data_IF_258427537757
#
_entry.id   IF_258427537757
#
_cell.length_a   1.000
_cell.length_b   1.000
_cell.length_c   1.000
_cell.angle_alpha   90.00
_cell.angle_beta   90.00
_cell.angle_gamma   90.00
#
_symmetry.space_group_name_H-M   'P 1'
#
loop_
_entity.id
_entity.type
_entity.pdbx_description
1 polymer ?
#
# COMPACT_ATOMS: atom_id res chain seq x y z
N UNK A 1 -36.41 57.89 26.87
CA UNK A 1 -36.14 57.17 28.51
C UNK A 1 -35.16 56.41 28.08
N UNK A 2 -33.78 57.31 28.42
CA UNK A 2 -32.88 57.46 29.74
C UNK A 2 -32.72 56.26 30.10
N UNK A 3 -31.00 55.96 31.09
CA UNK A 3 -30.10 56.45 31.34
C UNK A 3 -28.82 56.10 30.97
N UNK A 4 -27.56 56.13 30.48
CA UNK A 4 -26.84 57.13 31.67
C UNK A 4 -26.08 56.53 32.47
N UNK A 5 -25.04 56.50 33.23
CA UNK A 5 -24.56 55.86 34.28
C UNK A 5 -23.30 55.61 34.35
N UNK A 6 -21.98 56.19 34.37
CA UNK A 6 -20.55 56.63 34.93
C UNK A 6 -20.78 56.35 36.49
N UNK A 7 -19.17 55.54 36.80
CA UNK A 7 -18.62 56.22 37.61
C UNK A 7 -16.73 55.32 37.14
N UNK A 8 -16.46 56.47 37.75
CA UNK A 8 -14.75 56.62 37.30
C UNK A 8 -13.90 55.53 38.93
N UNK A 9 -12.95 55.23 39.45
CA UNK A 9 -12.11 55.49 40.28
C UNK A 9 -11.29 54.42 39.89
N UNK A 10 -9.62 55.08 40.00
CA UNK A 10 -7.93 55.20 39.98
C UNK A 10 -8.21 55.06 41.73
N UNK A 11 -6.78 54.81 41.92
CA UNK A 11 -5.37 54.37 41.72
C UNK A 11 -4.59 53.51 42.79
N UNK A 12 -3.50 53.12 42.52
CA UNK A 12 -2.34 52.90 43.52
C UNK A 12 -1.37 52.10 43.59
N UNK A 13 -0.76 51.84 42.79
CA UNK A 13 1.09 51.35 42.72
C UNK A 13 1.79 50.02 44.53
N UNK A 14 2.47 49.45 43.46
CA UNK A 14 3.51 49.05 44.08
C UNK A 14 4.52 48.03 43.68
N UNK A 15 4.96 47.65 42.87
CA UNK A 15 6.97 48.17 42.88
C UNK A 15 7.37 46.74 43.46
N UNK A 16 8.83 46.14 42.53
CA UNK A 16 8.97 45.16 43.23
C UNK A 16 9.91 44.00 42.03
N UNK A 17 10.87 44.30 41.20
CA UNK A 17 12.94 43.77 40.98
C UNK A 17 12.47 42.19 40.27
N UNK A 18 13.09 42.19 39.40
CA UNK A 18 14.87 42.53 38.83
C UNK A 18 15.15 40.87 39.68
N UNK A 19 16.33 39.80 38.88
CA UNK A 19 16.90 39.88 37.81
C UNK A 19 17.23 38.68 37.59
N UNK A 20 17.79 38.57 36.71
CA UNK A 20 19.10 37.36 36.31
C UNK A 20 18.78 36.20 35.66
N UNK A 21 19.46 35.83 34.35
CA UNK A 21 20.07 35.11 33.50
C UNK A 21 20.39 33.48 34.28
N UNK A 22 20.43 32.32 33.16
CA UNK A 22 20.85 31.22 33.48
C UNK A 22 20.60 30.36 32.30
N UNK A 23 21.90 29.98 31.41
CA UNK A 23 22.07 29.40 30.28
C UNK A 23 22.14 27.88 30.16
N UNK A 24 20.91 27.04 29.32
CA UNK A 24 21.73 25.65 28.25
C UNK A 24 22.27 24.61 28.64
N UNK A 25 21.63 23.63 28.82
CA UNK A 25 21.80 22.30 28.37
C UNK A 25 20.86 21.39 27.60
N UNK A 26 20.12 21.39 26.22
CA UNK A 26 20.98 20.70 25.40
C UNK A 26 20.08 19.19 25.05
N UNK A 27 19.70 19.02 24.18
CA UNK A 27 18.99 17.31 24.18
C UNK A 27 17.64 16.72 24.46
N UNK A 28 16.31 16.69 23.76
CA UNK A 28 16.81 15.65 22.49
C UNK A 28 16.09 16.33 21.50
N UNK A 29 16.74 16.09 20.50
CA UNK A 29 15.55 16.42 18.91
C UNK A 29 14.76 15.51 18.51
N UNK A 30 13.75 15.45 18.92
CA UNK A 30 12.66 14.50 18.30
C UNK A 30 12.56 15.30 16.90
N UNK A 31 13.59 14.66 16.21
CA UNK A 31 13.45 15.43 14.58
C UNK A 31 11.67 14.94 13.83
N UNK A 32 11.27 16.17 14.11
CA UNK A 32 9.87 16.18 13.42
C UNK A 32 10.01 15.64 11.97
N UNK A 33 9.98 14.55 11.89
CA UNK A 33 9.69 14.24 10.33
C UNK A 33 8.50 14.65 9.46
N UNK A 34 9.93 15.52 8.37
CA UNK A 34 8.69 16.25 7.84
C UNK A 34 7.73 15.81 7.22
N UNK A 35 6.43 16.58 7.84
CA UNK A 35 5.18 15.22 7.44
C UNK A 35 4.34 15.88 6.66
N UNK A 36 5.08 17.44 5.98
CA UNK A 36 4.33 18.41 4.77
C UNK A 36 4.83 17.44 3.33
N UNK A 37 5.81 16.83 3.27
CA UNK A 37 6.37 16.52 2.11
C UNK A 37 5.72 15.40 1.15
N UNK A 38 4.53 14.22 2.03
CA UNK A 38 3.86 13.28 1.69
C UNK A 38 2.29 13.65 0.85
N UNK A 39 2.06 14.93 1.39
CA UNK A 39 0.63 15.63 1.07
C UNK A 39 1.41 16.37 0.11
N UNK A 40 2.33 17.16 -0.51
CA UNK A 40 2.48 17.57 -1.46
C UNK A 40 3.19 16.64 -2.88
N UNK A 41 3.42 15.60 -2.40
CA UNK A 41 3.84 14.58 -3.76
C UNK A 41 2.64 14.21 -4.52
N UNK A 42 3.17 14.72 -5.72
CA UNK A 42 2.72 14.29 -6.86
C UNK A 42 2.43 13.08 -7.18
N UNK A 43 1.07 12.54 -7.77
CA UNK A 43 0.77 10.80 -8.17
C UNK A 43 1.59 10.36 -9.10
N UNK A 44 2.14 11.17 -10.22
CA UNK A 44 2.99 10.26 -10.91
C UNK A 44 4.80 10.30 -10.10
N UNK A 45 5.05 11.14 -9.09
CA UNK A 45 5.82 10.77 -7.98
C UNK A 45 5.76 9.43 -7.48
N UNK A 46 4.37 9.39 -6.77
CA UNK A 46 4.45 7.84 -5.86
C UNK A 46 4.21 7.29 -7.07
N UNK A 47 3.89 7.35 -7.99
CA UNK A 47 3.64 5.80 -9.32
C UNK A 47 5.27 5.49 -9.77
N UNK A 48 6.28 6.68 -9.41
CA UNK A 48 7.69 6.52 -9.96
C UNK A 48 8.03 6.02 -9.01
N UNK A 49 7.88 5.76 -7.48
CA UNK A 49 8.12 4.94 -6.18
C UNK A 49 7.70 3.36 -6.35
N UNK A 50 6.44 3.27 -6.52
CA UNK A 50 6.16 1.66 -6.79
C UNK A 50 6.98 1.60 -7.71
N UNK A 51 6.89 2.45 -9.01
CA UNK A 51 7.67 1.36 -9.94
C UNK A 51 9.41 0.99 -9.25
N UNK A 52 9.96 1.58 -8.95
CA UNK A 52 11.56 1.15 -8.34
C UNK A 52 11.07 0.22 -7.47
N UNK A 53 10.05 0.39 -6.24
CA UNK A 53 10.07 -0.32 -5.25
C UNK A 53 9.87 -2.20 -6.05
N UNK A 54 8.90 -2.27 -7.03
CA UNK A 54 8.50 -3.56 -7.85
C UNK A 54 9.78 -3.80 -8.00
N UNK A 55 10.68 -3.23 -8.87
CA UNK A 55 11.71 -3.50 -9.22
C UNK A 55 12.86 -4.16 -8.79
N UNK A 56 13.02 -3.55 -7.21
CA UNK A 56 13.84 -3.99 -6.29
C UNK A 56 13.38 -5.32 -5.64
N UNK A 57 11.78 -5.59 -5.78
CA UNK A 57 11.76 -6.98 -5.08
C UNK A 57 11.76 -8.03 -6.22
N UNK A 58 11.50 -7.81 -7.72
CA UNK A 58 12.10 -8.29 -8.54
C UNK A 58 13.10 -9.25 -8.46
N UNK A 59 14.16 -7.92 -8.65
CA UNK A 59 15.88 -8.27 -8.18
C UNK A 59 15.96 -9.06 -7.07
N UNK A 60 15.41 -9.50 -5.83
CA UNK A 60 15.53 -9.83 -4.96
C UNK A 60 15.41 -11.03 -4.88
N UNK A 61 14.06 -11.74 -5.75
CA UNK A 61 13.23 -12.91 -5.92
C UNK A 61 14.64 -13.66 -6.74
N UNK A 62 15.80 -12.99 -7.65
CA UNK A 62 16.50 -14.14 -8.54
C UNK A 62 17.64 -14.09 -7.45
N UNK A 63 17.88 -13.88 -6.32
CA UNK A 63 18.93 -14.38 -5.16
C UNK A 63 18.68 -15.39 -4.29
N UNK A 64 16.70 -15.30 -3.99
CA UNK A 64 16.55 -16.32 -3.47
C UNK A 64 15.83 -17.19 -3.83
N UNK A 65 16.70 -18.29 -4.61
CA UNK A 65 16.84 -19.39 -4.94
C UNK A 65 17.09 -20.52 -3.93
N UNK A 66 15.80 -20.64 -3.15
CA UNK A 66 15.86 -21.77 -1.87
C UNK A 66 14.44 -22.46 -1.94
N UNK A 67 14.37 -23.89 -2.12
CA UNK A 67 13.00 -24.76 -1.65
C UNK A 67 11.71 -24.89 -1.90
N UNK A 68 11.12 -24.94 -3.13
CA UNK A 68 9.96 -25.76 -2.92
C UNK A 68 10.15 -26.82 -4.08
N UNK A 69 10.62 -27.71 -3.50
CA UNK A 69 10.61 -29.15 -4.21
C UNK A 69 9.18 -29.64 -3.90
N UNK A 70 8.34 -29.41 -4.88
CA UNK A 70 7.58 -29.99 -5.35
C UNK A 70 7.21 -30.36 -6.98
N UNK A 71 7.36 -31.65 -7.38
CA UNK A 71 7.53 -32.26 -8.72
C UNK A 71 7.02 -31.64 -9.70
N UNK A 72 7.28 -31.29 -10.94
CA UNK A 72 6.67 -31.14 -12.27
C UNK A 72 5.28 -32.89 -12.09
N UNK A 73 4.32 -32.42 -13.38
CA UNK A 73 3.45 -33.25 -13.35
C UNK A 73 1.93 -32.95 -13.64
N UNK A 74 1.69 -32.99 -14.67
CA UNK A 74 0.43 -32.70 -15.18
C UNK A 74 -0.54 -31.31 -15.28
N UNK A 75 -1.01 -31.35 -16.26
CA UNK A 75 -1.85 -29.95 -16.68
C UNK A 75 -3.27 -30.63 -16.71
N UNK A 76 -4.19 -30.64 -15.96
CA UNK A 76 -5.49 -30.97 -15.43
C UNK A 76 -6.13 -29.77 -14.85
N UNK A 77 -7.05 -29.32 -15.69
CA UNK A 77 -7.89 -27.79 -15.39
C UNK A 77 -9.19 -28.35 -13.55
N UNK A 78 -8.08 -27.69 -13.04
CA UNK A 78 -8.57 -27.90 -11.67
C UNK A 78 -10.22 -27.06 -11.59
N UNK A 79 -10.93 -27.91 -11.51
CA UNK A 79 -12.74 -27.82 -11.00
C UNK A 79 -12.61 -27.03 -9.84
N UNK A 80 -12.81 -26.12 -9.94
CA UNK A 80 -13.31 -25.31 -8.50
C UNK A 80 -14.62 -25.97 -8.35
N UNK A 81 -15.14 -27.35 -7.26
CA UNK A 81 -15.74 -27.97 -6.55
C UNK A 81 -15.34 -28.45 -5.48
N UNK A 82 -15.46 -27.77 -4.33
CA UNK A 82 -15.04 -28.49 -3.16
C UNK A 82 -14.29 -27.49 -2.24
N UNK A 83 -14.48 -26.65 -1.69
CA UNK A 83 -13.86 -26.21 -0.14
C UNK A 83 -14.60 -27.06 0.32
N UNK A 84 -14.20 -28.27 0.67
CA UNK A 84 -14.41 -29.33 2.28
C UNK A 84 -13.98 -28.48 3.55
N UNK A 85 -14.69 -27.74 3.98
CA UNK A 85 -14.85 -27.27 5.58
C UNK A 85 -14.53 -28.49 6.43
N UNK A 86 -13.57 -29.03 7.39
CA UNK A 86 -13.60 -30.39 8.46
C UNK A 86 -12.91 -29.48 9.53
N UNK A 87 -13.46 -29.31 10.52
CA UNK A 87 -12.75 -28.87 11.77
C UNK A 87 -12.61 -29.59 12.83
N UNK A 88 -10.73 -29.60 12.75
CA UNK A 88 -10.16 -29.33 14.37
C UNK A 88 -8.72 -29.94 13.86
N UNK A 89 -7.93 -29.13 14.61
CA UNK A 89 -6.34 -29.80 15.20
C UNK A 89 -5.78 -29.82 13.53
N UNK A 90 -4.24 -28.85 14.22
CA UNK A 90 -2.70 -28.99 13.46
C UNK A 90 -2.71 -28.60 11.97
N UNK A 91 -4.06 -28.81 11.12
CA UNK A 91 -3.76 -29.11 9.69
C UNK A 91 -3.86 -27.46 8.77
N UNK A 92 -4.01 -26.27 10.19
CA UNK A 92 -4.57 -24.92 9.49
C UNK A 92 -3.36 -24.49 8.76
N UNK A 93 -2.38 -24.28 9.37
CA UNK A 93 -1.29 -24.01 8.70
C UNK A 93 -0.96 -24.16 6.91
N UNK A 94 -1.10 -25.80 7.26
CA UNK A 94 -0.52 -26.15 5.77
C UNK A 94 -1.82 -25.88 4.86
N UNK A 95 -2.80 -25.91 5.27
CA UNK A 95 -4.00 -25.48 3.98
C UNK A 95 -4.07 -24.18 3.95
N UNK A 96 -3.42 -22.98 4.90
CA UNK A 96 -3.43 -21.70 4.41
C UNK A 96 -2.56 -21.55 3.59
N UNK A 97 -1.29 -22.63 3.76
CA UNK A 97 0.21 -22.25 2.46
C UNK A 97 -0.15 -22.46 1.52
N UNK A 98 -0.90 -23.51 1.01
CA UNK A 98 -1.77 -24.64 0.42
C UNK A 98 -2.83 -23.35 -0.47
N UNK A 99 -3.76 -22.55 -0.34
CA UNK A 99 -4.23 -21.66 -0.39
C UNK A 99 -3.45 -20.11 -1.23
N UNK A 100 -3.03 -19.74 -0.40
CA UNK A 100 -1.89 -18.62 -0.39
C UNK A 100 -0.94 -19.21 -2.07
N UNK A 101 -0.57 -20.23 -1.98
CA UNK A 101 0.01 -20.96 -3.26
C UNK A 101 -0.74 -20.60 -4.35
N UNK A 102 -2.02 -21.21 -4.11
CA UNK A 102 -3.66 -21.11 -5.09
C UNK A 102 -3.24 -19.67 -5.80
N UNK A 103 -3.84 -18.90 -4.91
CA UNK A 103 -3.80 -17.29 -4.51
C UNK A 103 -3.07 -16.79 -5.23
N UNK A 104 -1.58 -16.90 -4.84
CA UNK A 104 -0.43 -16.20 -5.84
C UNK A 104 -0.60 -16.53 -7.04
N UNK A 105 -0.49 -17.96 -7.64
CA UNK A 105 -0.52 -18.13 -8.91
C UNK A 105 -1.52 -17.84 -9.65
N UNK A 106 -2.59 -16.75 -9.51
CA UNK A 106 -3.48 -15.61 -10.02
C UNK A 106 -2.90 -14.62 -10.67
N UNK A 107 -1.82 -13.75 -10.16
CA UNK A 107 -1.32 -12.87 -10.34
C UNK A 107 -0.46 -13.24 -11.73
N UNK A 108 -0.09 -14.69 -11.89
CA UNK A 108 0.89 -15.28 -12.73
C UNK A 108 0.84 -14.76 -14.47
N UNK A 109 1.13 -13.91 -15.39
CA UNK A 109 1.02 -14.70 -16.62
C UNK A 109 1.41 -15.45 -17.29
N UNK A 110 0.64 -15.96 -18.57
CA UNK A 110 1.53 -17.00 -18.99
C UNK A 110 2.79 -16.55 -20.31
N UNK A 111 3.00 -15.57 -19.89
CA UNK A 111 4.52 -15.06 -20.40
C UNK A 111 4.46 -13.36 -20.08
N UNK A 112 5.51 -13.33 -20.16
CA UNK A 112 6.10 -11.63 -19.62
C UNK A 112 5.69 -11.06 -20.63
N UNK A 113 4.69 -9.41 -19.89
CA UNK A 113 4.46 -8.76 -20.80
C UNK A 113 5.36 -7.73 -21.35
N UNK A 114 5.25 -8.15 -22.70
CA UNK A 114 6.03 -6.73 -23.19
C UNK A 114 6.64 -5.45 -22.95
N UNK A 115 4.68 -4.83 -22.47
CA UNK A 115 4.94 -3.46 -22.01
C UNK A 115 6.30 -3.35 -20.89
N UNK A 116 6.94 -2.59 -20.24
CA UNK A 116 7.17 -2.22 -19.10
C UNK A 116 6.32 -1.75 -18.03
N UNK A 117 6.42 -2.15 -16.01
CA UNK A 117 5.67 -1.86 -15.44
C UNK A 117 5.35 -0.22 -15.58
N UNK A 118 6.29 0.49 -15.49
CA UNK A 118 6.28 2.11 -15.90
C UNK A 118 5.40 2.60 -16.97
N UNK A 119 5.21 2.24 -17.90
CA UNK A 119 4.59 2.11 -19.31
C UNK A 119 3.06 1.50 -19.05
N UNK A 120 3.20 0.62 -18.21
CA UNK A 120 1.64 0.08 -17.84
C UNK A 120 1.40 1.03 -16.75
N UNK A 121 1.79 1.31 -15.72
CA UNK A 121 1.21 2.35 -14.57
C UNK A 121 1.19 3.95 -15.04
N UNK A 122 2.04 4.03 -16.04
CA UNK A 122 1.46 5.39 -16.31
C UNK A 122 0.40 5.54 -17.51
N UNK A 123 0.07 4.46 -18.18
CA UNK A 123 -1.31 3.77 -19.16
C UNK A 123 -2.68 3.80 -17.94
N UNK A 124 -2.27 3.27 -17.10
CA UNK A 124 -3.52 2.90 -15.74
C UNK A 124 -3.47 4.72 -15.18
N UNK A 125 -2.66 5.44 -14.86
CA UNK A 125 -2.83 7.00 -14.30
C UNK A 125 -3.45 7.55 -14.86
N UNK A 126 -3.07 7.60 -16.58
CA UNK A 126 -4.12 8.00 -17.50
C UNK A 126 -5.14 8.37 -17.90
N UNK A 127 -5.89 7.39 -17.58
CA UNK A 127 -7.28 6.98 -18.15
C UNK A 127 -7.41 6.51 -16.75
N UNK A 128 -7.31 6.19 -15.84
CA UNK A 128 -8.03 6.20 -14.20
C UNK A 128 -7.30 7.06 -13.51
N UNK A 129 -7.05 8.12 -13.44
CA UNK A 129 -6.20 8.81 -12.26
C UNK A 129 -6.30 8.41 -11.44
N UNK A 130 -5.50 8.17 -10.23
CA UNK A 130 -5.59 7.77 -8.74
C UNK A 130 -4.66 8.91 -7.93
N UNK A 131 -5.34 9.01 -6.42
CA UNK A 131 -4.44 10.02 -5.63
C UNK A 131 -3.33 9.08 -5.36
N UNK A 132 -2.13 10.05 -5.01
CA UNK A 132 -0.87 9.69 -4.04
C UNK A 132 -0.75 8.30 -3.22
N UNK A 133 -1.77 8.49 -2.42
CA UNK A 133 -2.05 7.50 -1.13
C UNK A 133 -2.56 6.23 -1.86
N UNK A 134 -2.67 5.51 -2.73
CA UNK A 134 -3.23 4.68 -3.64
C UNK A 134 -2.22 3.80 -3.98
N UNK A 135 -1.41 4.64 -4.72
CA UNK A 135 0.02 4.40 -5.09
C UNK A 135 1.05 3.96 -4.41
N UNK A 136 1.21 4.57 -3.03
CA UNK A 136 1.85 4.37 -1.78
C UNK A 136 1.23 3.04 -0.69
N UNK A 137 -0.04 3.08 -0.60
CA UNK A 137 -0.87 1.73 -0.39
C UNK A 137 -0.69 0.79 -1.23
N UNK A 138 -0.41 0.51 -2.34
CA UNK A 138 -0.42 -0.42 -2.99
C UNK A 138 0.77 -1.06 -2.92
N UNK A 139 2.05 0.06 -2.54
CA UNK A 139 3.68 -0.09 -2.55
C UNK A 139 3.33 -0.71 -1.28
N UNK A 140 3.32 -0.31 -0.11
CA UNK A 140 2.71 -0.73 1.20
C UNK A 140 2.54 -2.35 1.28
N UNK A 141 1.27 -2.76 0.68
CA UNK A 141 0.66 -3.78 0.63
C UNK A 141 1.44 -4.47 -0.02
N UNK A 142 1.99 -4.73 -1.14
CA UNK A 142 2.90 -5.48 -1.83
C UNK A 142 4.12 -5.76 -1.12
N UNK A 143 4.65 -4.49 -0.47
CA UNK A 143 5.96 -5.31 0.25
C UNK A 143 5.65 -4.83 1.55
N UNK A 144 4.80 -5.50 2.10
CA UNK A 144 4.48 -6.28 3.74
C UNK A 144 3.97 -7.81 2.89
N UNK A 145 3.80 -8.34 2.10
CA UNK A 145 3.31 -9.31 1.62
C UNK A 145 4.42 -10.12 0.66
N UNK A 146 5.37 -9.30 0.34
CA UNK A 146 6.86 -9.94 -0.35
C UNK A 146 7.84 -9.68 0.83
N UNK A 147 8.11 -8.81 1.94
CA UNK A 147 9.12 -9.17 2.56
C UNK A 147 8.57 -9.42 4.00
N UNK A 148 7.57 -8.94 4.73
CA UNK A 148 7.14 -9.90 6.06
C UNK A 148 6.67 -10.83 6.11
N UNK A 149 5.28 -11.15 5.13
CA UNK A 149 4.92 -12.40 5.55
C UNK A 149 5.32 -13.09 4.24
N UNK A 150 5.92 -12.98 3.33
CA UNK A 150 6.38 -13.85 2.15
C UNK A 150 5.86 -14.41 1.41
N UNK A 151 4.35 -14.06 1.36
CA UNK A 151 3.78 -15.03 0.85
C UNK A 151 3.71 -14.78 -1.05
N UNK A 152 4.15 -14.00 -1.22
CA UNK A 152 4.24 -13.80 -2.78
C UNK A 152 5.71 -13.50 -3.17
N UNK A 153 6.61 -14.03 -3.97
CA UNK A 153 7.82 -13.43 -4.73
C UNK A 153 7.01 -13.29 -5.97
N UNK A 154 7.70 -11.57 -6.06
CA UNK A 154 7.75 -10.57 -7.06
C UNK A 154 8.34 -10.83 -8.39
N UNK A 155 7.86 -11.00 -9.43
CA UNK A 155 8.53 -11.03 -10.91
C UNK A 155 8.06 -10.69 -11.89
N UNK A 156 8.96 -10.25 -12.99
CA UNK A 156 8.59 -9.73 -14.48
C UNK A 156 7.05 -10.76 -14.81
N UNK A 157 6.83 -11.54 -14.42
CA UNK A 157 5.42 -12.67 -15.39
C UNK A 157 4.17 -11.86 -13.78
N UNK A 158 4.13 -11.31 -12.94
CA UNK A 158 3.47 -11.54 -12.42
C UNK A 158 3.42 -10.37 -11.83
N UNK A 159 4.10 -9.25 -11.66
CA UNK A 159 4.08 -7.78 -11.24
C UNK A 159 3.28 -6.99 -11.95
N UNK A 160 2.45 -7.20 -12.90
CA UNK A 160 1.61 -6.66 -13.51
C UNK A 160 0.54 -6.71 -13.41
N UNK A 161 -0.09 -7.61 -13.37
CA UNK A 161 -1.29 -7.96 -12.62
C UNK A 161 -1.52 -8.11 -10.83
N UNK A 162 -0.21 -8.26 -10.45
CA UNK A 162 -0.20 -7.81 -8.84
C UNK A 162 -0.71 -6.61 -8.03
N UNK A 163 0.29 -5.94 -9.31
CA UNK A 163 0.32 -3.96 -8.96
C UNK A 163 -1.38 -3.51 -9.32
N UNK A 164 -1.71 -3.84 -10.62
CA UNK A 164 -3.38 -4.25 -11.11
C UNK A 164 -3.87 -4.32 -10.03
N UNK A 165 -4.06 -5.69 -9.27
CA UNK A 165 -5.11 -5.56 -8.34
C UNK A 165 -4.91 -4.82 -6.57
N UNK A 166 -3.67 -4.87 -6.63
CA UNK A 166 -3.39 -3.78 -5.59
C UNK A 166 -3.62 -2.44 -5.73
N UNK A 167 -3.49 -1.57 -6.98
CA UNK A 167 -4.31 -0.21 -7.12
C UNK A 167 -5.76 -0.05 -7.58
N UNK A 168 -6.39 -1.31 -7.66
CA UNK A 168 -7.93 -1.26 -7.87
C UNK A 168 -8.57 -1.40 -6.18
N UNK A 169 -7.74 -2.24 -5.22
CA UNK A 169 -8.05 -2.77 -4.05
C UNK A 169 -7.91 -1.30 -3.38
N UNK A 170 -6.93 -0.71 -3.42
CA UNK A 170 -6.36 0.38 -2.55
C UNK A 170 -7.06 1.89 -2.95
N UNK A 171 -7.47 2.00 -4.12
CA UNK A 171 -8.33 2.85 -4.78
C UNK A 171 -9.86 2.42 -3.87
N UNK A 172 -10.34 1.34 -3.93
CA UNK A 172 -11.58 0.95 -3.33
C UNK A 172 -11.60 1.79 -1.77
N UNK A 173 -10.27 1.31 -0.92
CA UNK A 173 -10.38 1.35 0.57
C UNK A 173 -9.73 2.90 0.81
N UNK A 174 -9.22 3.66 -0.19
CA UNK A 174 -8.81 4.67 0.23
C UNK A 174 -9.28 6.21 -0.58
N UNK A 175 -9.99 6.13 -1.34
CA UNK A 175 -11.24 7.03 -2.44
C UNK A 175 -12.49 7.00 -2.35
N UNK A 176 -13.23 7.52 -1.93
CA UNK A 176 -14.83 7.74 -1.45
C UNK A 176 -15.11 7.69 -3.20
N UNK A 177 -14.91 7.64 -4.14
CA UNK A 177 -15.06 7.49 -5.65
C UNK A 177 -14.36 6.63 -6.27
N UNK A 178 -14.58 5.39 -6.19
CA UNK A 178 -14.27 4.65 -7.59
C UNK A 178 -14.57 4.57 -8.88
N UNK A 179 -13.53 4.14 -10.16
CA UNK A 179 -13.84 4.27 -11.32
C UNK A 179 -14.80 2.86 -11.29
N UNK A 180 -15.43 2.76 -12.37
CA UNK A 180 -16.38 1.42 -12.73
C UNK A 180 -15.22 0.32 -13.50
N UNK A 181 -15.86 -0.85 -12.63
CA UNK A 181 -14.97 -1.97 -12.81
C UNK A 181 -14.55 -2.76 -14.14
N UNK A 182 -15.62 -2.22 -14.87
CA UNK A 182 -15.50 -2.14 -16.13
C UNK A 182 -14.14 -1.47 -17.08
N UNK A 183 -14.62 -0.10 -16.59
CA UNK A 183 -13.65 0.87 -17.11
C UNK A 183 -11.85 0.43 -16.31
N UNK A 184 -12.01 0.11 -15.41
CA UNK A 184 -10.36 -1.01 -14.81
C UNK A 184 -10.14 -1.84 -15.62
N UNK A 185 -11.00 -2.98 -15.69
CA UNK A 185 -10.57 -3.89 -16.98
C UNK A 185 -10.02 -3.68 -18.13
N UNK A 186 -10.86 -2.57 -18.48
CA UNK A 186 -10.07 -2.05 -20.18
C UNK A 186 -9.22 -1.68 -20.05
N UNK A 187 -8.59 -0.75 -18.67
CA UNK A 187 -7.46 0.23 -18.99
C UNK A 187 -6.17 -1.32 -18.21
N UNK A 188 -6.91 -1.62 -17.49
CA UNK A 188 -5.61 -3.05 -17.19
C UNK A 188 -5.30 -3.76 -18.33
N UNK A 189 -5.89 -4.07 -19.47
CA UNK A 189 -5.90 -5.17 -20.18
C UNK A 189 -6.13 -6.28 -19.94
N UNK A 190 -6.99 -6.83 -19.01
CA UNK A 190 -7.80 -7.89 -18.41
C UNK A 190 -9.30 -7.95 -19.00
N UNK A 191 -10.23 -9.06 -18.56
CA UNK A 191 -11.81 -9.27 -18.47
C UNK A 191 -11.99 -8.90 -17.21
N UNK A 192 -13.34 -9.11 -17.41
CA UNK A 192 -13.80 -8.12 -15.97
C UNK A 192 -13.49 -9.66 -14.74
N UNK A 193 -14.24 -10.14 -15.50
CA UNK A 193 -14.30 -11.96 -14.31
C UNK A 193 -12.98 -12.27 -13.72
N UNK A 194 -11.93 -11.51 -14.31
CA UNK A 194 -10.30 -11.66 -13.95
C UNK A 194 -9.91 -11.04 -13.35
N UNK A 195 -10.19 -9.50 -13.38
CA UNK A 195 -10.04 -8.07 -12.60
C UNK A 195 -10.85 -8.43 -11.37
N UNK A 196 -12.29 -9.40 -10.95
CA UNK A 196 -12.15 -9.62 -9.60
C UNK A 196 -11.83 -11.15 -9.34
N UNK A 197 -11.21 -11.60 -9.56
CA UNK A 197 -10.57 -12.42 -9.24
C UNK A 197 -9.62 -12.22 -8.99
N UNK A 198 -8.60 -11.29 -9.76
CA UNK A 198 -7.36 -10.53 -9.15
C UNK A 198 -7.39 -9.63 -7.85
N UNK A 199 -8.38 -8.94 -7.48
CA UNK A 199 -8.93 -8.30 -6.09
C UNK A 199 -9.14 -9.53 -5.56
N UNK A 200 -10.07 -10.49 -5.72
CA UNK A 200 -9.96 -11.28 -4.59
C UNK A 200 -8.70 -12.08 -3.68
N UNK A 201 -8.31 -12.19 -4.74
CA UNK A 201 -7.13 -13.17 -4.16
C UNK A 201 -5.95 -12.05 -3.49
N UNK A 202 -5.78 -10.92 -3.92
CA UNK A 202 -5.35 -10.14 -3.29
C UNK A 202 -5.74 -9.81 -1.75
N UNK A 203 -6.85 -9.35 -1.40
CA UNK A 203 -7.65 -9.27 -0.41
C UNK A 203 -7.70 -10.25 0.09
N UNK A 204 -6.97 -11.55 0.33
CA UNK A 204 -6.88 -12.81 0.51
C UNK A 204 -5.54 -13.06 0.96
N UNK A 205 -4.67 -12.49 0.09
CA UNK A 205 -3.24 -12.65 0.52
C UNK A 205 -2.45 -11.73 1.40
N UNK A 206 -3.43 -10.12 1.60
CA UNK A 206 -3.48 -9.31 2.38
C UNK A 206 -3.95 -9.18 3.60
N UNK A 207 -4.53 -10.78 3.69
CA UNK A 207 -5.90 -10.81 4.66
C UNK A 207 -6.65 -10.14 5.28
N UNK A 208 -6.95 -9.33 4.46
CA UNK A 208 -7.77 -8.01 4.23
C UNK A 208 -7.50 -6.97 5.39
N UNK A 209 -6.15 -6.85 5.62
CA UNK A 209 -5.22 -6.17 6.63
C UNK A 209 -5.20 -4.94 5.30
N UNK A 210 -6.21 -4.44 5.25
CA UNK A 210 -6.26 -2.94 3.92
C UNK A 210 -6.53 -1.63 4.90
N UNK A 211 -6.13 -2.00 6.31
CA UNK A 211 -6.39 -0.46 7.01
C UNK A 211 -5.03 0.21 6.56
N UNK A 212 -5.13 1.57 6.64
CA UNK A 212 -3.90 2.35 6.04
C UNK A 212 -4.02 3.73 6.62
N UNK A 213 -3.34 4.06 7.83
CA UNK A 213 -3.44 5.64 8.56
C UNK A 213 -2.15 6.64 7.50
N UNK A 214 -2.54 7.55 8.02
CA UNK A 214 -1.72 8.96 7.70
C UNK A 214 0.22 8.52 7.82
N UNK A 215 0.24 7.82 9.10
CA UNK A 215 1.38 7.66 9.83
C UNK A 215 2.34 6.58 8.56
N UNK A 216 1.65 5.47 8.56
CA UNK A 216 1.73 4.44 7.59
C UNK A 216 2.38 5.00 6.27
N UNK A 217 1.57 5.82 5.23
CA UNK A 217 1.85 6.73 3.77
C UNK A 217 2.94 7.14 4.02
N UNK A 218 3.43 8.12 5.30
CA UNK A 218 4.42 8.90 5.74
C UNK A 218 5.57 8.32 5.14
N UNK A 219 5.63 7.29 6.56
CA UNK A 219 6.82 6.36 6.80
C UNK A 219 6.83 5.86 5.42
N UNK A 220 6.18 5.11 4.60
CA UNK A 220 6.40 4.28 3.34
C UNK A 220 6.65 5.11 2.22
N UNK A 221 6.25 6.35 1.98
CA UNK A 221 6.91 7.64 1.46
C UNK A 221 8.61 7.70 1.68
N UNK A 222 8.70 7.53 2.81
CA UNK A 222 10.39 7.97 3.34
C UNK A 222 10.89 6.68 2.97
N UNK A 223 10.44 5.88 3.52
CA UNK A 223 11.07 4.21 2.63
C UNK A 223 11.67 3.96 1.39
N UNK A 224 10.73 4.35 0.45
CA UNK A 224 10.35 4.81 -1.00
C UNK A 224 10.99 5.75 -1.55
N UNK A 225 11.67 6.92 -0.88
CA UNK A 225 12.35 8.12 -1.79
C UNK A 225 14.24 7.88 -0.76
N UNK A 226 14.16 6.84 0.29
CA UNK A 226 15.39 6.52 0.74
C UNK A 226 16.76 5.09 -0.39
N UNK A 227 15.30 4.90 -1.28
CA UNK A 227 15.61 3.90 -2.33
C UNK A 227 16.25 4.27 -3.48
#
# INVERSE_FOLDING_TARGET
MNGSGAAEGEPLSSSGDANQQGSRTQGTNDSKVDSTDVFEMTPDTALGLLCIAMDKLTANSSTQGVRSGISSGDDSPIRVTELHFSPAGEGHLAYDSIQQSVLSKRFLSKREPPITLKEYLTRLHRYCPMSTGVYLATSLYITRMANIDRIISVNRKNVHRLVLAGLRVAMKTLEDLSYSHNRVAKVGGVGEKELSRLEISFCFLADFELRVDREMLIEQARLLKAS
#
